data_IF_851785621750
#
_entry.id   IF_851785621750
#
_cell.length_a   1.000
_cell.length_b   1.000
_cell.length_c   1.000
_cell.angle_alpha   90.00
_cell.angle_beta   90.00
_cell.angle_gamma   90.00
#
_symmetry.space_group_name_H-M   'P 1'
#
loop_
_entity.id
_entity.type
_entity.pdbx_description
1 polymer ?
#
# COMPACT_ATOMS: atom_id res chain seq x y z
N UNK A 1 -36.42 34.22 -52.33
CA UNK A 1 -34.85 33.55 -52.79
C UNK A 1 -33.88 33.76 -52.07
N UNK A 2 -34.05 32.68 -51.50
CA UNK A 2 -33.15 31.80 -51.01
C UNK A 2 -32.23 31.19 -51.15
N UNK A 3 -30.64 32.32 -50.97
CA UNK A 3 -29.38 30.75 -51.86
C UNK A 3 -28.99 29.88 -50.75
N UNK A 4 -28.94 28.48 -50.78
CA UNK A 4 -28.73 27.91 -49.87
C UNK A 4 -27.15 27.26 -50.34
N UNK A 5 -26.08 28.03 -49.12
CA UNK A 5 -24.60 27.91 -49.16
C UNK A 5 -24.32 26.22 -48.28
N UNK A 6 -23.97 25.11 -49.68
CA UNK A 6 -23.03 23.41 -48.89
C UNK A 6 -21.93 23.48 -48.47
N UNK A 7 -21.39 24.11 -46.90
CA UNK A 7 -20.12 23.85 -46.86
C UNK A 7 -19.82 22.60 -46.84
N UNK A 8 -18.87 21.79 -47.78
CA UNK A 8 -18.52 20.50 -48.31
C UNK A 8 -17.54 20.46 -46.98
N UNK A 9 -17.45 19.36 -46.08
CA UNK A 9 -16.45 19.02 -45.29
C UNK A 9 -15.40 18.40 -45.86
N UNK A 10 -14.36 18.93 -45.99
CA UNK A 10 -12.93 17.89 -46.56
C UNK A 10 -12.62 16.91 -45.36
N UNK A 11 -12.54 15.95 -44.97
CA UNK A 11 -12.46 14.76 -44.26
C UNK A 11 -10.73 14.42 -45.04
N UNK A 12 -9.85 15.38 -44.05
CA UNK A 12 -8.31 14.98 -44.05
C UNK A 12 -7.74 14.03 -43.49
N UNK A 13 -7.59 12.97 -44.44
CA UNK A 13 -6.98 11.72 -44.12
C UNK A 13 -5.45 11.87 -43.64
N UNK A 14 -5.30 12.02 -42.16
CA UNK A 14 -3.71 11.77 -42.09
C UNK A 14 -3.12 10.84 -42.30
N UNK A 15 -2.40 10.08 -43.11
CA UNK A 15 -1.32 9.33 -43.72
C UNK A 15 -0.95 8.71 -42.18
N UNK A 16 -1.17 7.35 -42.06
CA UNK A 16 -0.65 6.39 -41.13
C UNK A 16 0.73 6.04 -41.42
N UNK A 17 1.90 6.80 -40.61
CA UNK A 17 2.91 5.89 -40.76
C UNK A 17 3.09 4.24 -40.73
N UNK A 18 3.70 3.77 -41.50
CA UNK A 18 4.42 2.35 -41.22
C UNK A 18 5.10 2.51 -40.00
N UNK A 19 4.41 1.80 -38.86
CA UNK A 19 5.04 0.96 -37.78
C UNK A 19 6.47 0.52 -38.28
N UNK A 20 7.59 0.98 -38.01
CA UNK A 20 8.86 0.46 -37.74
C UNK A 20 9.13 -1.24 -37.15
N UNK A 21 9.10 -2.22 -38.20
CA UNK A 21 9.35 -3.56 -38.14
C UNK A 21 10.60 -3.66 -36.42
N UNK A 22 10.88 -2.96 -36.19
CA UNK A 22 12.74 -2.26 -35.66
C UNK A 22 12.25 -3.10 -33.96
N UNK A 23 11.00 -2.75 -33.44
CA UNK A 23 10.84 -3.18 -31.67
C UNK A 23 10.54 -4.36 -31.53
N UNK A 24 11.49 -5.42 -31.59
CA UNK A 24 10.95 -6.82 -30.70
C UNK A 24 10.76 -5.97 -29.29
N UNK A 25 9.60 -6.02 -28.89
CA UNK A 25 9.69 -6.61 -27.59
C UNK A 25 10.51 -7.86 -27.28
N UNK A 26 11.60 -7.43 -26.28
CA UNK A 26 12.01 -8.86 -25.87
C UNK A 26 10.91 -9.21 -24.40
N UNK A 27 10.40 -10.16 -25.16
CA UNK A 27 9.06 -10.65 -24.23
C UNK A 27 9.93 -12.46 -23.05
N UNK A 28 10.41 -11.23 -22.20
CA UNK A 28 10.85 -11.60 -21.49
C UNK A 28 10.11 -13.29 -20.94
N UNK A 29 10.88 -14.45 -20.74
CA UNK A 29 9.60 -15.46 -20.10
C UNK A 29 9.74 -15.19 -19.05
N UNK A 30 8.69 -15.42 -18.36
CA UNK A 30 8.07 -15.45 -17.17
C UNK A 30 8.69 -16.85 -16.38
N UNK A 31 8.85 -15.97 -14.91
CA UNK A 31 9.09 -17.52 -14.28
C UNK A 31 8.02 -18.86 -13.97
N UNK A 32 8.74 -19.99 -14.47
CA UNK A 32 7.33 -21.21 -14.21
C UNK A 32 6.60 -21.37 -12.99
N UNK A 33 5.21 -20.82 -12.37
CA UNK A 33 4.96 -20.42 -11.01
C UNK A 33 3.74 -20.61 -11.42
N UNK A 34 2.83 -21.34 -10.16
CA UNK A 34 1.43 -21.12 -10.38
C UNK A 34 0.62 -20.11 -9.48
N UNK A 35 0.98 -18.70 -10.41
CA UNK A 35 0.51 -16.98 -9.96
C UNK A 35 -0.67 -17.59 -9.23
N UNK A 36 -1.79 -18.29 -9.60
CA UNK A 36 -3.35 -17.89 -9.31
C UNK A 36 -2.85 -18.49 -7.54
N UNK A 37 -2.28 -19.57 -7.22
CA UNK A 37 -2.19 -20.17 -6.19
C UNK A 37 -0.80 -20.00 -4.92
N UNK A 38 -0.37 -18.62 -5.32
CA UNK A 38 0.37 -18.41 -4.69
C UNK A 38 -0.17 -17.74 -3.19
N UNK A 39 0.97 -17.83 -2.47
CA UNK A 39 0.68 -17.14 -1.05
C UNK A 39 1.14 -15.92 -1.22
N UNK A 40 1.22 -15.34 0.47
CA UNK A 40 1.74 -14.20 0.89
C UNK A 40 3.23 -14.84 1.43
N UNK A 41 3.88 -16.08 1.23
CA UNK A 41 4.74 -16.09 1.89
C UNK A 41 6.29 -15.41 0.71
N UNK A 42 7.34 -15.29 1.44
CA UNK A 42 8.52 -15.10 0.98
C UNK A 42 9.19 -16.16 -0.32
N UNK A 43 8.94 -15.52 -1.51
CA UNK A 43 9.52 -16.08 -2.34
C UNK A 43 11.16 -15.20 -3.04
N UNK A 44 11.98 -16.12 -2.92
CA UNK A 44 13.39 -15.64 -2.95
C UNK A 44 13.63 -14.93 -4.94
N UNK A 45 13.49 -14.21 -4.85
CA UNK A 45 14.09 -13.07 -6.37
C UNK A 45 15.37 -13.08 -6.57
N UNK A 46 15.68 -12.94 -7.69
CA UNK A 46 16.94 -13.03 -8.50
C UNK A 46 17.69 -12.04 -7.86
N UNK A 47 17.07 -10.66 -7.95
CA UNK A 47 17.84 -9.16 -7.36
C UNK A 47 17.28 -8.60 -6.35
N UNK A 48 17.81 -7.76 -5.74
CA UNK A 48 17.87 -6.45 -4.45
C UNK A 48 18.64 -5.32 -4.71
N UNK A 49 17.97 -4.52 -4.58
CA UNK A 49 19.02 -3.27 -4.07
C UNK A 49 19.35 -2.99 -2.77
N UNK A 50 21.03 -2.57 -2.81
CA UNK A 50 21.14 -1.99 -1.40
C UNK A 50 22.36 -0.62 -1.56
N UNK A 51 21.93 0.52 -0.96
CA UNK A 51 22.74 1.78 -0.73
C UNK A 51 22.79 1.48 0.33
N UNK A 52 24.13 2.40 0.94
CA UNK A 52 24.94 3.01 2.56
C UNK A 52 24.77 4.25 3.02
N UNK A 53 24.24 4.20 4.01
CA UNK A 53 24.64 5.63 4.19
C UNK A 53 26.10 5.69 5.33
N UNK A 54 26.67 6.47 5.47
CA UNK A 54 28.27 7.04 6.42
C UNK A 54 27.96 8.22 6.73
N UNK A 55 27.84 7.97 7.94
CA UNK A 55 28.34 9.09 8.66
C UNK A 55 29.67 10.40 8.27
N UNK A 56 30.40 9.58 8.15
CA UNK A 56 31.88 10.08 7.57
C UNK A 56 31.33 10.97 5.96
N UNK A 57 30.52 10.32 5.25
CA UNK A 57 30.57 11.19 3.42
C UNK A 57 29.47 11.77 3.99
N UNK A 58 28.45 11.62 4.97
CA UNK A 58 26.86 12.57 5.34
C UNK A 58 26.41 12.62 4.12
N UNK A 59 26.02 11.32 3.14
CA UNK A 59 25.25 11.11 2.47
C UNK A 59 25.05 9.86 1.77
N UNK A 60 23.76 9.37 1.53
CA UNK A 60 24.01 7.70 0.88
C UNK A 60 24.59 7.62 -0.83
N UNK A 61 25.21 6.46 -0.61
CA UNK A 61 25.71 6.39 -1.80
C UNK A 61 24.45 5.88 -2.87
N UNK A 62 25.21 5.93 -4.40
CA UNK A 62 24.45 5.36 -5.04
C UNK A 62 23.58 3.97 -5.73
N UNK A 63 23.87 3.44 -4.46
CA UNK A 63 23.62 2.10 -4.09
C UNK A 63 24.28 1.02 -5.77
N UNK A 64 23.40 -0.40 -5.37
CA UNK A 64 23.76 -1.38 -6.28
C UNK A 64 22.62 -2.49 -6.60
N UNK A 65 22.26 -3.00 -7.53
CA UNK A 65 21.86 -4.83 -7.65
C UNK A 65 22.63 -5.31 -7.11
N UNK A 66 22.25 -6.24 -6.16
CA UNK A 66 23.46 -7.56 -5.79
C UNK A 66 22.19 -8.80 -5.62
N UNK A 67 22.83 -9.95 -5.34
CA UNK A 67 22.39 -11.61 -5.47
C UNK A 67 22.05 -11.91 -4.37
N UNK A 68 22.91 -11.24 -3.41
CA UNK A 68 22.64 -11.88 -1.72
C UNK A 68 21.97 -11.19 -0.79
N UNK A 69 20.87 -12.14 -0.35
CA UNK A 69 20.02 -12.38 0.47
C UNK A 69 20.36 -11.81 1.91
N UNK A 70 21.29 -11.94 2.40
CA UNK A 70 21.86 -12.01 3.64
C UNK A 70 22.60 -10.73 4.11
N UNK A 71 22.62 -10.23 5.76
CA UNK A 71 22.67 -9.37 6.16
C UNK A 71 23.53 -9.90 6.93
N UNK A 72 24.95 -8.90 6.99
CA UNK A 72 25.64 -9.10 8.46
C UNK A 72 25.93 -7.75 8.68
N UNK A 73 25.78 -7.83 10.28
CA UNK A 73 25.75 -6.67 10.92
C UNK A 73 26.44 -6.93 12.44
N UNK A 74 26.74 -5.84 12.92
CA UNK A 74 27.63 -6.43 14.49
C UNK A 74 26.19 -7.09 15.61
N UNK A 75 26.38 -7.35 16.57
CA UNK A 75 25.35 -7.35 17.62
C UNK A 75 24.88 -6.17 18.28
N UNK A 76 25.70 -5.16 18.42
CA UNK A 76 24.94 -3.69 19.06
C UNK A 76 24.54 -3.01 17.96
N UNK A 77 24.22 -3.04 16.85
CA UNK A 77 23.64 -2.58 15.69
C UNK A 77 22.21 -2.24 16.47
N UNK A 78 22.14 -0.75 15.67
CA UNK A 78 21.04 0.02 16.58
C UNK A 78 19.66 -0.26 16.17
N UNK A 79 19.54 -1.42 14.80
CA UNK A 79 18.18 -1.67 15.01
C UNK A 79 18.21 -2.70 15.91
N UNK A 80 18.87 -3.55 16.00
CA UNK A 80 18.79 -4.83 17.01
C UNK A 80 18.23 -3.97 18.46
N UNK A 81 19.08 -3.26 18.65
CA UNK A 81 19.00 -2.44 20.27
C UNK A 81 17.37 -1.99 20.66
N UNK A 82 17.67 -1.02 19.33
CA UNK A 82 16.09 -0.04 19.52
C UNK A 82 15.42 -0.43 18.08
N UNK A 83 15.05 -0.74 17.58
CA UNK A 83 14.23 -1.06 16.36
C UNK A 83 14.03 -0.01 15.89
N UNK A 84 15.44 0.87 15.42
CA UNK A 84 15.19 1.95 14.89
C UNK A 84 14.98 1.42 12.67
N UNK A 85 13.92 1.50 12.31
CA UNK A 85 13.87 0.72 11.40
C UNK A 85 12.44 1.45 10.69
N UNK A 86 12.33 1.93 9.74
CA UNK A 86 11.31 2.19 9.14
C UNK A 86 10.97 1.35 7.49
N UNK A 87 10.24 1.10 6.91
CA UNK A 87 9.59 0.26 5.94
C UNK A 87 8.78 0.83 4.87
N UNK A 88 8.78 0.26 3.85
CA UNK A 88 7.79 0.61 3.03
C UNK A 88 7.19 -0.96 2.11
N UNK A 89 5.94 -0.26 1.81
CA UNK A 89 5.34 -1.94 0.68
C UNK A 89 4.68 -1.37 -0.66
N UNK A 90 4.91 -1.81 -1.60
CA UNK A 90 4.14 -1.48 -2.78
C UNK A 90 4.04 -2.54 -3.95
N UNK A 91 3.09 -2.20 -4.96
CA UNK A 91 3.42 -3.67 -6.02
C UNK A 91 3.72 -2.81 -7.40
N UNK A 92 4.17 -3.97 -8.07
CA UNK A 92 4.50 -4.35 -9.49
C UNK A 92 3.22 -4.85 -9.92
N UNK A 93 3.04 -4.50 -11.21
CA UNK A 93 1.65 -5.21 -12.23
C UNK A 93 1.83 -5.40 -13.53
N UNK A 94 1.74 -6.22 -13.96
CA UNK A 94 1.54 -6.54 -15.56
C UNK A 94 0.11 -5.74 -16.02
N UNK A 95 0.07 -4.72 -16.78
CA UNK A 95 -1.43 -4.07 -17.36
C UNK A 95 -2.01 -5.22 -18.02
N UNK A 96 -3.09 -4.64 -18.97
CA UNK A 96 -3.62 -5.41 -19.88
C UNK A 96 -3.00 -5.31 -21.49
N UNK A 97 -2.23 -4.67 -21.32
CA UNK A 97 -1.34 -3.95 -22.65
C UNK A 97 -0.09 -4.72 -22.65
N UNK A 98 0.32 -5.58 -21.62
CA UNK A 98 1.72 -5.96 -21.23
C UNK A 98 2.87 -5.42 -20.66
N UNK A 99 2.88 -4.20 -20.33
CA UNK A 99 3.65 -3.30 -19.52
C UNK A 99 3.78 -3.77 -18.04
N UNK A 100 4.61 -3.53 -17.45
CA UNK A 100 5.06 -3.60 -16.16
C UNK A 100 5.42 -2.11 -15.51
N UNK A 101 4.66 -2.21 -14.82
CA UNK A 101 4.15 -0.97 -14.00
C UNK A 101 4.03 -0.67 -12.21
N UNK A 102 4.53 0.43 -11.87
CA UNK A 102 4.18 0.40 -9.96
C UNK A 102 3.23 1.58 -9.90
N UNK A 103 2.56 1.71 -9.08
CA UNK A 103 1.83 2.45 -8.48
C UNK A 103 1.82 3.28 -7.36
N UNK A 104 2.51 4.70 -7.62
CA UNK A 104 2.14 5.98 -7.33
C UNK A 104 3.47 5.69 -6.06
N UNK A 105 5.07 5.66 -6.53
CA UNK A 105 6.29 5.29 -5.73
C UNK A 105 6.61 6.25 -5.01
N UNK A 106 6.62 7.45 -6.16
CA UNK A 106 6.63 8.85 -5.61
C UNK A 106 6.13 9.21 -4.15
N UNK A 107 5.21 8.74 -3.50
CA UNK A 107 4.17 8.55 -2.45
C UNK A 107 4.68 8.43 -1.71
N UNK A 108 5.31 7.07 -1.83
CA UNK A 108 6.17 5.65 -0.81
C UNK A 108 7.78 6.39 -0.66
N UNK A 109 8.17 7.06 -1.03
CA UNK A 109 9.36 7.40 -1.14
C UNK A 109 9.29 8.18 0.02
N UNK A 110 8.22 9.30 -0.65
CA UNK A 110 7.95 10.81 0.12
C UNK A 110 7.56 10.06 1.74
N UNK A 111 6.80 9.09 2.14
CA UNK A 111 6.45 8.30 3.31
C UNK A 111 7.43 7.71 4.30
N UNK A 112 8.59 7.17 3.25
CA UNK A 112 9.63 6.88 4.06
C UNK A 112 10.75 7.38 4.11
N UNK A 113 10.90 9.16 3.71
CA UNK A 113 11.42 10.15 4.07
C UNK A 113 11.29 10.81 5.17
N UNK A 114 9.96 11.10 5.42
CA UNK A 114 9.34 11.71 6.81
C UNK A 114 9.39 10.43 7.83
N UNK A 115 9.13 9.13 7.36
CA UNK A 115 9.27 8.39 8.39
C UNK A 115 10.61 8.46 8.99
N UNK A 116 11.57 8.37 8.34
CA UNK A 116 12.80 8.60 8.30
C UNK A 116 13.87 9.57 9.17
N UNK A 117 12.84 10.41 8.57
CA UNK A 117 13.08 12.00 9.94
C UNK A 117 12.53 12.33 11.25
N UNK A 118 11.54 11.56 11.52
CA UNK A 118 10.50 11.32 12.78
C UNK A 118 11.73 10.58 13.84
N UNK A 119 12.87 9.45 13.35
CA UNK A 119 13.19 8.55 13.82
C UNK A 119 14.78 8.56 13.51
N UNK A 120 15.08 10.23 14.03
CA UNK A 120 15.76 10.96 13.71
C UNK A 120 17.30 10.13 12.73
N UNK A 121 16.81 9.45 11.77
CA UNK A 121 17.66 8.57 10.79
C UNK A 121 17.73 9.82 9.18
N UNK A 122 19.15 9.63 8.76
CA UNK A 122 19.13 10.10 7.44
C UNK A 122 18.33 10.28 6.18
N UNK A 123 17.36 11.04 5.28
CA UNK A 123 16.50 10.33 4.56
C UNK A 123 17.04 9.89 3.66
N UNK A 124 16.73 9.04 3.20
CA UNK A 124 16.69 8.82 1.63
C UNK A 124 16.45 9.71 0.76
N UNK A 125 16.67 10.05 -0.47
CA UNK A 125 15.96 11.12 -1.59
C UNK A 125 15.09 10.46 -2.09
N UNK A 126 13.48 10.86 -2.64
CA UNK A 126 13.01 10.42 -3.09
C UNK A 126 12.76 9.65 -4.27
N UNK A 127 14.17 10.45 -5.14
CA UNK A 127 14.31 10.58 -6.64
C UNK A 127 15.06 9.30 -6.87
N UNK A 128 15.97 8.82 -5.82
CA UNK A 128 17.01 7.34 -5.52
C UNK A 128 15.59 6.22 -5.04
N UNK A 129 14.74 6.65 -4.07
CA UNK A 129 14.14 5.11 -3.72
C UNK A 129 13.49 5.30 -4.82
N UNK A 130 12.57 6.03 -5.98
CA UNK A 130 11.90 5.45 -7.15
C UNK A 130 12.89 5.40 -8.41
N UNK A 131 13.74 5.39 -8.33
CA UNK A 131 15.25 4.57 -9.20
C UNK A 131 15.06 3.44 -8.46
N UNK A 132 15.28 3.21 -7.39
CA UNK A 132 15.71 1.65 -6.58
C UNK A 132 14.95 0.82 -7.04
N UNK A 133 13.61 1.47 -6.74
CA UNK A 133 12.23 0.38 -6.96
C UNK A 133 12.14 0.17 -8.58
N UNK A 134 12.60 0.99 -9.55
CA UNK A 134 12.90 0.78 -11.01
C UNK A 134 13.64 -0.22 -11.73
N UNK A 135 14.90 -0.11 -10.78
CA UNK A 135 15.86 -1.15 -10.83
C UNK A 135 15.66 -2.40 -10.36
N UNK A 136 15.14 -2.37 -9.04
CA UNK A 136 14.78 -4.30 -8.39
C UNK A 136 13.45 -4.69 -9.49
N UNK A 137 12.66 -3.38 -9.73
CA UNK A 137 11.54 -4.26 -10.83
C UNK A 137 11.94 -4.93 -12.44
N UNK A 138 13.05 -4.20 -13.24
CA UNK A 138 13.44 -4.28 -13.94
C UNK A 138 14.45 -5.65 -14.31
N UNK A 139 15.03 -5.68 -12.29
CA UNK A 139 16.07 -6.59 -12.83
C UNK A 139 15.41 -7.97 -12.52
N UNK A 140 13.86 -8.54 -12.05
CA UNK A 140 13.26 -9.01 -11.48
C UNK A 140 12.24 -9.43 -12.30
N UNK A 141 12.43 -8.34 -13.67
CA UNK A 141 10.78 -8.68 -14.51
C UNK A 141 10.54 -9.66 -14.92
N UNK A 142 10.57 -11.33 -14.82
CA UNK A 142 10.76 -12.83 -14.77
C UNK A 142 9.48 -12.91 -13.76
N UNK A 143 9.62 -12.18 -12.67
CA UNK A 143 9.06 -12.77 -10.94
C UNK A 143 7.99 -11.95 -11.51
N UNK A 144 7.45 -10.69 -11.79
CA UNK A 144 6.34 -10.23 -12.18
C UNK A 144 5.27 -11.03 -12.68
N UNK A 145 4.00 -10.92 -12.06
CA UNK A 145 3.02 -12.38 -12.62
C UNK A 145 2.02 -11.67 -14.10
N UNK A 146 1.72 -12.21 -14.61
CA UNK A 146 1.40 -11.90 -15.56
C UNK A 146 -0.54 -11.17 -15.48
N UNK A 147 -0.79 -10.50 -16.31
CA UNK A 147 -2.15 -9.57 -16.03
C UNK A 147 -2.87 -10.61 -15.78
N UNK A 148 -4.27 -10.47 -15.40
CA UNK A 148 -5.00 -11.76 -15.25
C UNK A 148 -5.10 -12.71 -14.10
N UNK A 149 -3.91 -12.83 -13.94
CA UNK A 149 -3.94 -14.18 -12.88
C UNK A 149 -4.22 -13.52 -11.22
N UNK A 150 -4.09 -11.93 -10.91
CA UNK A 150 -4.67 -11.62 -9.68
C UNK A 150 -3.49 -11.39 -8.66
N UNK A 151 -2.46 -12.28 -8.69
CA UNK A 151 -1.06 -12.25 -8.08
C UNK A 151 -0.23 -10.65 -8.69
N UNK A 152 0.81 -10.33 -8.01
CA UNK A 152 1.32 -9.52 -8.06
C UNK A 152 3.12 -9.35 -7.51
N UNK A 153 3.70 -8.79 -7.85
CA UNK A 153 4.76 -8.53 -7.77
C UNK A 153 5.56 -7.35 -6.61
N UNK A 154 5.38 -8.11 -5.19
CA UNK A 154 4.98 -7.14 -3.82
C UNK A 154 6.90 -6.87 -3.25
N UNK A 155 6.97 -5.25 -3.79
CA UNK A 155 8.38 -4.73 -2.94
C UNK A 155 8.32 -4.27 -1.68
N UNK A 156 9.08 -4.74 -0.85
CA UNK A 156 9.82 -4.33 0.37
C UNK A 156 10.75 -3.35 0.29
N UNK A 157 10.96 -2.21 0.19
CA UNK A 157 11.67 -1.02 0.54
C UNK A 157 11.88 -0.72 2.15
N UNK A 158 13.22 -0.56 2.60
CA UNK A 158 13.27 -0.90 4.37
C UNK A 158 14.79 -0.15 4.93
N UNK A 159 14.69 0.43 5.74
CA UNK A 159 15.98 1.28 5.80
C UNK A 159 16.44 0.95 7.62
N UNK A 160 17.63 0.51 7.90
CA UNK A 160 17.91 0.98 9.29
C UNK A 160 19.48 0.73 9.90
N UNK A 161 19.18 1.56 11.40
CA UNK A 161 20.88 1.87 11.82
C UNK A 161 21.30 0.31 11.78
N UNK A 162 22.59 0.56 11.55
CA UNK A 162 23.76 -0.54 11.40
C UNK A 162 25.22 -0.01 12.26
N UNK A 163 25.25 1.19 12.78
CA UNK A 163 26.53 0.94 13.74
C UNK A 163 26.27 0.57 14.73
N UNK A 164 26.96 0.46 16.09
CA UNK A 164 26.96 -0.24 17.64
C UNK A 164 26.40 1.23 18.24
N UNK A 165 25.51 1.07 19.11
CA UNK A 165 25.06 1.46 19.75
C UNK A 165 24.26 0.82 21.48
N UNK A 166 25.02 1.05 22.14
CA UNK A 166 24.59 1.06 23.62
C UNK A 166 23.58 1.89 24.54
N UNK A 167 24.50 3.30 24.40
CA UNK A 167 23.31 4.15 24.90
C UNK A 167 22.04 4.48 24.11
N UNK A 168 20.68 5.13 24.51
CA UNK A 168 19.89 5.62 23.51
C UNK A 168 20.52 6.90 22.59
N UNK A 169 20.67 6.58 21.73
CA UNK A 169 21.06 7.62 20.18
C UNK A 169 20.79 7.25 18.98
N UNK A 170 20.68 7.90 17.68
CA UNK A 170 20.53 7.21 16.92
C UNK A 170 21.92 6.66 16.52
N UNK A 171 22.13 5.42 15.31
CA UNK A 171 22.89 4.94 14.95
C UNK A 171 23.62 5.97 13.87
N UNK A 172 24.74 5.77 13.61
CA UNK A 172 25.69 6.61 12.75
C UNK A 172 25.54 6.37 11.35
N UNK A 173 25.73 5.05 11.20
CA UNK A 173 25.51 4.63 9.75
C UNK A 173 24.07 3.61 9.53
N UNK A 174 23.97 3.93 8.01
CA UNK A 174 22.52 3.13 7.87
C UNK A 174 22.58 2.09 6.83
N UNK A 175 21.63 1.01 6.41
CA UNK A 175 21.45 0.75 4.99
C UNK A 175 19.82 0.82 4.77
N UNK A 176 19.86 1.11 3.02
CA UNK A 176 18.59 1.14 2.86
C UNK A 176 18.48 0.02 1.83
N UNK A 177 17.85 -0.71 1.82
CA UNK A 177 17.31 -2.28 0.72
C UNK A 177 15.70 -2.38 0.75
N UNK A 178 15.79 -3.12 -0.84
CA UNK A 178 14.97 -3.27 -1.64
C UNK A 178 14.79 -4.73 -2.04
N UNK A 179 14.22 -5.07 -1.88
CA UNK A 179 14.05 -6.95 -2.00
C UNK A 179 12.56 -7.18 -2.74
N UNK A 180 12.25 -7.97 -3.71
CA UNK A 180 11.12 -8.38 -3.90
C UNK A 180 10.92 -9.70 -3.84
N UNK A 181 9.29 -9.86 -3.79
CA UNK A 181 8.74 -11.34 -3.95
C UNK A 181 7.57 -11.51 -4.82
N UNK A 182 7.33 -12.49 -5.35
CA UNK A 182 5.79 -12.22 -6.04
C UNK A 182 4.87 -13.09 -4.66
N UNK A 183 3.58 -12.44 -4.98
CA UNK A 183 2.22 -12.87 -4.28
C UNK A 183 0.87 -13.27 -4.75
N UNK A 184 0.18 -13.95 -4.40
CA UNK A 184 -0.42 -14.12 -4.84
C UNK A 184 -2.27 -13.23 -4.90
N UNK A 185 -2.95 -13.36 -5.00
CA UNK A 185 -4.28 -12.94 -5.19
C UNK A 185 -4.33 -12.93 -3.54
N UNK A 186 -4.64 -11.45 -2.68
CA UNK A 186 -5.12 -11.35 -0.98
C UNK A 186 -6.13 -12.31 -0.78
N UNK A 187 -7.57 -12.38 -2.16
CA UNK A 187 -8.09 -12.98 -1.47
C UNK A 187 -8.44 -14.12 -2.48
N UNK A 188 -8.70 -15.12 -2.09
CA UNK A 188 -8.79 -16.40 -3.35
C UNK A 188 -10.53 -16.52 -3.17
N UNK A 189 -11.02 -16.67 -4.54
CA UNK A 189 -12.40 -16.53 -4.69
C UNK A 189 -12.85 -15.48 -4.83
N UNK A 190 -12.30 -13.56 -4.82
CA UNK A 190 -12.50 -12.26 -4.24
C UNK A 190 -12.50 -12.66 -2.85
N UNK A 191 -13.01 -11.12 -2.93
CA UNK A 191 -13.12 -10.32 -1.48
C UNK A 191 -14.01 -10.50 -0.78
N UNK A 192 -13.77 -11.19 0.50
CA UNK A 192 -15.46 -11.75 1.16
C UNK A 192 -15.14 -10.79 2.68
N UNK A 193 -16.35 -10.20 3.07
CA UNK A 193 -16.28 -10.09 4.45
C UNK A 193 -15.62 -10.17 5.73
N UNK A 194 -15.01 -9.97 6.49
CA UNK A 194 -14.34 -10.22 7.45
C UNK A 194 -15.03 -9.55 8.99
N UNK A 195 -14.64 -10.52 9.87
CA UNK A 195 -15.41 -10.58 11.38
C UNK A 195 -14.10 -10.06 12.22
N UNK A 196 -14.11 -8.61 12.58
CA UNK A 196 -13.12 -7.94 13.38
C UNK A 196 -14.12 -7.90 14.83
N UNK A 197 -12.60 -7.43 15.49
CA UNK A 197 -13.11 -6.61 17.09
C UNK A 197 -12.68 -5.56 17.24
N UNK A 198 -13.00 -4.77 18.45
CA UNK A 198 -12.55 -3.87 19.46
C UNK A 198 -11.70 -4.20 20.26
N UNK A 199 -10.51 -3.75 19.99
CA UNK A 199 -9.32 -3.98 21.14
C UNK A 199 -8.97 -3.25 22.68
N UNK A 200 -8.88 -3.40 23.59
CA UNK A 200 -8.42 -2.93 24.70
C UNK A 200 -6.96 -2.41 24.54
N UNK A 201 -6.30 -2.53 23.57
CA UNK A 201 -4.77 -2.67 23.46
C UNK A 201 -4.59 -1.34 22.32
N UNK A 202 -3.59 -0.50 22.69
CA UNK A 202 -2.95 0.75 21.86
C UNK A 202 -2.02 0.85 21.08
N UNK A 203 -2.54 1.17 19.68
CA UNK A 203 -1.87 0.82 18.39
C UNK A 203 -0.70 1.76 18.58
N UNK A 204 -0.80 3.25 19.05
CA UNK A 204 -0.37 4.29 19.45
C UNK A 204 -0.26 5.34 20.44
N UNK A 205 0.79 5.77 21.31
CA UNK A 205 0.57 6.72 21.68
C UNK A 205 -0.15 8.07 21.11
N UNK A 206 -0.84 8.76 21.37
CA UNK A 206 -1.60 10.18 20.89
C UNK A 206 -0.45 11.13 20.41
N UNK A 207 0.90 11.48 20.53
CA UNK A 207 1.75 11.96 19.53
C UNK A 207 2.94 11.32 19.78
N UNK A 208 2.80 10.14 19.55
CA UNK A 208 4.00 8.67 19.33
C UNK A 208 4.22 8.76 17.66
N UNK A 209 4.41 7.47 17.33
CA UNK A 209 4.76 7.34 15.89
C UNK A 209 3.77 6.61 14.98
N UNK A 210 2.29 6.52 15.57
CA UNK A 210 1.76 5.92 14.78
C UNK A 210 1.55 6.24 12.94
N UNK A 211 1.52 7.79 13.17
CA UNK A 211 1.75 8.29 11.71
C UNK A 211 3.02 8.12 10.92
N UNK A 212 3.68 7.47 11.51
CA UNK A 212 4.80 7.00 10.56
C UNK A 212 5.16 5.00 10.33
N UNK A 213 5.75 4.70 9.10
CA UNK A 213 5.47 3.41 9.06
C UNK A 213 7.41 2.52 9.39
N UNK A 214 7.06 2.73 10.76
CA UNK A 214 8.13 1.89 11.70
C UNK A 214 8.01 0.69 11.67
N UNK A 215 8.88 0.11 12.34
CA UNK A 215 8.66 -1.40 12.19
C UNK A 215 8.23 -1.93 13.80
N UNK A 216 8.56 -0.58 14.95
CA UNK A 216 7.95 -0.38 16.50
C UNK A 216 6.83 -0.30 16.30
N UNK A 217 6.02 -0.13 15.76
CA UNK A 217 4.42 0.15 15.34
C UNK A 217 3.88 -1.33 14.89
N UNK A 218 4.60 -1.98 14.11
CA UNK A 218 3.77 -3.19 14.16
C UNK A 218 4.11 -4.56 15.01
N UNK A 219 5.53 -4.47 15.40
CA UNK A 219 5.71 -5.31 16.64
C UNK A 219 5.00 -5.01 17.98
N UNK A 220 4.56 -3.80 17.86
CA UNK A 220 3.41 -3.37 19.00
C UNK A 220 2.22 -3.81 19.12
N UNK A 221 1.54 -4.12 17.72
CA UNK A 221 0.32 -4.74 17.70
C UNK A 221 -0.18 -6.17 17.56
N UNK A 222 1.37 -6.92 17.22
CA UNK A 222 1.44 -8.28 17.31
C UNK A 222 0.87 -9.53 18.78
N UNK A 223 0.81 -8.74 19.61
CA UNK A 223 0.30 -9.71 20.47
C UNK A 223 -1.59 -9.24 20.81
N UNK A 224 -1.92 -8.17 20.58
CA UNK A 224 -3.14 -8.14 20.35
C UNK A 224 -3.70 -9.05 18.87
N UNK A 225 -3.11 -8.86 18.26
CA UNK A 225 -3.57 -9.84 16.67
C UNK A 225 -3.32 -11.37 16.67
N UNK A 226 -2.40 -11.59 17.20
CA UNK A 226 -2.56 -13.21 17.90
C UNK A 226 -3.55 -13.69 18.68
N UNK A 227 -3.84 -13.01 19.99
CA UNK A 227 -5.28 -13.20 20.34
C UNK A 227 -6.52 -12.98 19.68
N UNK A 228 -6.71 -12.04 19.08
CA UNK A 228 -7.74 -12.00 17.84
C UNK A 228 -7.96 -12.98 16.77
N UNK A 229 -6.75 -13.50 16.65
CA UNK A 229 -6.73 -14.82 15.38
C UNK A 229 -7.36 -15.89 16.30
N UNK A 230 -6.65 -16.23 18.06
CA UNK A 230 -7.19 -17.30 18.58
C UNK A 230 -8.59 -17.29 18.93
N UNK A 231 -9.70 -16.45 18.91
CA UNK A 231 -10.55 -15.77 18.93
C UNK A 231 -11.69 -15.88 17.87
N UNK A 232 -11.09 -16.27 16.82
CA UNK A 232 -11.84 -16.35 15.50
C UNK A 232 -11.60 -14.98 14.52
N UNK A 233 -11.52 -14.21 15.18
CA UNK A 233 -11.45 -12.63 14.76
C UNK A 233 -9.87 -12.50 13.47
N UNK A 234 -10.63 -11.97 12.57
CA UNK A 234 -9.38 -11.32 11.51
C UNK A 234 -8.29 -10.49 11.77
N UNK A 235 -8.79 -9.74 12.46
CA UNK A 235 -8.53 -8.10 12.86
C UNK A 235 -8.85 -7.38 14.38
N UNK A 236 -7.96 -6.49 14.58
CA UNK A 236 -8.47 -5.39 15.24
C UNK A 236 -8.81 -4.30 14.80
N UNK A 237 -9.95 -3.54 15.32
CA UNK A 237 -9.92 -2.54 15.36
C UNK A 237 -9.55 -1.35 16.69
N UNK A 238 -8.63 -0.85 16.60
CA UNK A 238 -7.75 0.82 17.77
C UNK A 238 -8.58 1.60 17.77
N UNK A 239 -8.70 1.77 18.89
CA UNK A 239 -9.13 3.24 19.27
C UNK A 239 -8.35 4.27 19.71
N UNK A 240 -8.71 5.40 19.72
CA UNK A 240 -7.50 6.48 20.11
C UNK A 240 -7.15 6.64 21.52
N UNK A 241 -6.24 5.89 21.68
CA UNK A 241 -5.26 5.97 23.48
C UNK A 241 -5.70 7.15 24.24
N UNK A 242 -5.88 8.35 23.60
CA UNK A 242 -6.74 9.55 25.02
C UNK A 242 -7.64 9.34 25.53
N UNK A 243 -9.11 8.92 24.44
CA UNK A 243 -10.32 8.96 25.37
C UNK A 243 -10.87 7.61 24.63
N UNK A 244 -10.37 6.89 23.74
CA UNK A 244 -10.90 5.19 23.71
C UNK A 244 -12.31 5.49 22.96
N UNK A 245 -12.71 6.58 22.17
CA UNK A 245 -13.97 6.74 22.01
C UNK A 245 -14.00 6.94 20.41
N UNK A 246 -12.95 7.32 19.76
CA UNK A 246 -12.94 7.64 18.39
C UNK A 246 -11.76 6.07 17.61
N UNK A 247 -12.91 6.01 16.66
CA UNK A 247 -12.11 4.94 15.55
C UNK A 247 -10.78 5.60 15.01
N UNK A 248 -9.56 4.43 14.91
CA UNK A 248 -7.92 5.05 14.09
C UNK A 248 -8.29 4.24 13.15
N UNK A 249 -7.40 3.45 13.12
CA UNK A 249 -7.37 2.17 12.24
C UNK A 249 -7.20 0.78 12.82
N UNK A 250 -6.45 -0.26 11.99
CA UNK A 250 -6.05 -1.62 12.40
C UNK A 250 -4.72 -1.67 12.45
N UNK A 251 -4.01 -2.71 13.11
CA UNK A 251 -2.66 -3.32 13.07
C UNK A 251 -1.81 -3.22 11.78
N UNK A 252 -2.39 -3.25 10.45
CA UNK A 252 -1.98 -3.17 9.48
C UNK A 252 -2.47 -2.12 8.22
N UNK A 253 -3.99 -1.63 8.32
CA UNK A 253 -4.66 -0.82 7.74
C UNK A 253 -5.61 0.21 7.72
N UNK A 254 -5.93 1.23 7.02
CA UNK A 254 -6.49 2.15 7.71
C UNK A 254 -8.38 1.85 7.42
N UNK A 255 -9.28 2.61 7.94
CA UNK A 255 -10.31 2.28 8.06
C UNK A 255 -11.10 3.17 6.79
N UNK A 256 -12.39 2.56 6.02
CA UNK A 256 -13.56 3.20 5.18
C UNK A 256 -14.65 3.13 5.52
N UNK A 257 -15.61 4.01 5.79
CA UNK A 257 -17.04 4.18 5.88
C UNK A 257 -17.71 4.44 4.97
N UNK A 258 -18.83 3.82 4.82
CA UNK A 258 -19.80 4.84 3.99
C UNK A 258 -20.98 4.96 4.98
N UNK A 259 -21.99 6.38 4.78
CA UNK A 259 -23.02 6.65 5.32
C UNK A 259 -23.90 6.05 5.07
N UNK A 260 -25.22 6.28 5.67
CA UNK A 260 -26.70 6.44 4.87
C UNK A 260 -26.72 6.97 3.88
N UNK A 261 -25.99 8.14 3.72
CA UNK A 261 -26.76 9.33 2.37
C UNK A 261 -25.42 8.89 0.97
N UNK A 262 -24.87 7.58 1.30
CA UNK A 262 -23.67 7.40 -0.12
C UNK A 262 -22.26 8.21 0.18
N UNK A 263 -21.99 8.97 1.62
CA UNK A 263 -20.66 10.05 1.65
C UNK A 263 -19.49 8.25 2.02
N UNK A 264 -18.54 8.58 1.72
CA UNK A 264 -17.14 8.05 2.24
C UNK A 264 -16.42 9.03 3.37
N UNK A 265 -17.02 8.16 4.58
CA UNK A 265 -16.26 8.73 5.54
C UNK A 265 -15.06 8.06 5.90
N UNK A 266 -14.19 9.02 6.51
CA UNK A 266 -12.93 8.72 6.48
C UNK A 266 -12.35 8.94 7.86
N UNK A 267 -11.86 8.19 8.84
CA UNK A 267 -11.40 8.29 10.10
C UNK A 267 -10.00 9.33 10.36
N UNK A 268 -9.84 10.69 11.00
CA UNK A 268 -9.12 11.41 10.89
C UNK A 268 -8.28 11.64 12.78
N UNK A 269 -7.04 11.00 12.48
CA UNK A 269 -6.51 11.43 13.95
C UNK A 269 -4.61 11.68 13.43
N UNK A 270 -4.13 12.33 14.32
CA UNK A 270 -2.60 12.31 13.42
C UNK A 270 -1.81 11.02 14.20
N UNK A 271 -2.34 10.20 14.87
CA UNK A 271 -1.85 8.82 15.23
C UNK A 271 -1.99 7.62 14.03
N UNK A 272 -3.47 8.36 12.81
CA UNK A 272 -3.33 7.23 11.75
C UNK A 272 -2.49 7.37 10.92
N UNK A 273 -1.57 5.76 9.88
CA UNK A 273 -0.61 6.04 8.78
C UNK A 273 -1.11 6.90 7.93
N UNK A 274 -0.54 7.59 7.27
CA UNK A 274 -1.05 8.54 5.70
C UNK A 274 -0.86 7.52 4.60
N UNK A 275 -1.88 6.57 4.43
CA UNK A 275 -1.88 5.68 3.59
C UNK A 275 -2.05 6.24 2.48
N UNK A 276 -1.50 5.63 1.11
CA UNK A 276 -1.02 5.78 -0.44
C UNK A 276 -2.52 5.64 -0.96
N UNK A 277 -2.94 4.30 -0.48
CA UNK A 277 -4.03 3.61 -0.76
C UNK A 277 -5.17 4.36 -0.39
N UNK A 278 -5.78 4.83 0.85
CA UNK A 278 -6.70 5.71 1.30
C UNK A 278 -6.22 6.82 0.46
N UNK A 279 -5.71 7.52 0.29
CA UNK A 279 -5.50 8.91 -0.40
C UNK A 279 -5.58 8.62 -2.01
N UNK A 280 -5.83 7.68 -2.75
CA UNK A 280 -6.35 7.28 -4.00
C UNK A 280 -7.85 6.74 -3.84
N UNK A 281 -8.21 5.79 -2.98
CA UNK A 281 -9.81 6.05 -2.76
C UNK A 281 -10.06 6.87 -2.63
N UNK A 282 -10.05 8.08 -1.86
CA UNK A 282 -11.03 9.53 -1.37
C UNK A 282 -10.60 10.25 -2.79
N UNK A 283 -10.04 10.00 -3.93
CA UNK A 283 -9.65 10.40 -5.62
C UNK A 283 -10.35 9.93 -6.04
N UNK A 284 -10.46 8.31 -5.89
CA UNK A 284 -11.25 7.73 -6.81
C UNK A 284 -13.28 7.76 -6.75
N UNK A 285 -13.04 8.06 -5.00
CA UNK A 285 -14.37 8.41 -4.71
C UNK A 285 -14.97 9.52 -5.28
N UNK A 286 -14.38 10.66 -5.13
CA UNK A 286 -14.59 12.48 -6.07
C UNK A 286 -14.83 11.97 -7.47
N UNK A 287 -13.56 11.97 -8.00
CA UNK A 287 -13.30 11.92 -9.36
C UNK A 287 -13.83 10.65 -10.37
N UNK A 288 -14.55 9.56 -9.84
CA UNK A 288 -14.45 8.45 -10.67
C UNK A 288 -16.21 7.98 -10.37
N UNK A 289 -16.34 7.93 -8.74
CA UNK A 289 -17.94 7.41 -8.63
C UNK A 289 -18.61 8.80 -7.79
N UNK A 290 -18.11 9.76 -7.72
CA UNK A 290 -18.88 11.05 -7.83
C UNK A 290 -19.26 11.17 -6.27
N UNK A 291 -18.90 10.29 -5.11
CA UNK A 291 -18.91 10.30 -3.41
C UNK A 291 -18.22 11.81 -3.28
N UNK A 292 -19.18 11.86 -2.24
CA UNK A 292 -18.95 13.12 -1.12
C UNK A 292 -18.14 12.56 -0.20
N UNK A 293 -16.67 13.03 0.00
CA UNK A 293 -15.61 12.40 0.96
C UNK A 293 -16.11 13.36 1.95
N UNK A 294 -16.11 12.79 3.50
CA UNK A 294 -16.07 13.23 5.13
C UNK A 294 -14.76 12.93 5.45
N UNK A 295 -13.27 13.72 5.77
CA UNK A 295 -12.39 13.14 6.74
C UNK A 295 -12.36 14.14 8.20
N UNK A 296 -12.94 13.42 8.80
CA UNK A 296 -13.24 13.19 10.52
C UNK A 296 -13.08 12.52 11.68
N UNK A 297 -13.12 13.04 12.98
CA UNK A 297 -12.83 12.08 13.58
C UNK A 297 -14.19 11.31 13.57
N UNK A 298 -14.23 9.65 13.72
CA UNK A 298 -15.45 8.98 14.21
C UNK A 298 -15.32 7.98 15.15
N UNK A 299 -16.55 8.05 15.74
CA UNK A 299 -17.02 7.95 16.65
C UNK A 299 -17.39 6.45 16.85
N UNK A 300 -16.91 5.08 17.93
CA UNK A 300 -17.55 4.01 17.62
C UNK A 300 -18.95 4.15 18.22
N UNK A 301 -19.78 4.99 19.00
CA UNK A 301 -20.96 5.51 18.97
C UNK A 301 -21.47 5.43 17.75
N UNK A 302 -21.27 5.96 17.03
CA UNK A 302 -21.66 6.04 15.35
C UNK A 302 -22.23 5.16 14.60
N UNK A 303 -20.51 4.01 14.88
CA UNK A 303 -21.02 2.17 14.56
C UNK A 303 -22.08 1.61 14.86
N UNK A 304 -22.44 2.17 15.79
CA UNK A 304 -23.69 1.43 17.30
C UNK A 304 -24.65 2.02 16.78
N UNK A 305 -25.24 3.48 16.38
CA UNK A 305 -26.39 4.04 16.16
C UNK A 305 -26.38 3.36 14.83
N UNK A 306 -25.34 2.73 14.09
CA UNK A 306 -26.01 2.51 12.38
C UNK A 306 -26.08 3.46 11.34
N UNK A 307 -24.98 4.47 11.44
CA UNK A 307 -24.84 5.54 10.77
C UNK A 307 -23.83 4.67 9.46
N UNK A 308 -23.63 3.75 9.62
CA UNK A 308 -22.28 3.31 8.14
C UNK A 308 -23.13 2.18 8.02
N UNK A 309 -23.65 2.08 6.85
CA UNK A 309 -24.20 0.90 6.32
C UNK A 309 -22.86 -0.09 5.50
N UNK A 310 -21.59 0.46 5.21
CA UNK A 310 -20.84 -0.62 4.75
C UNK A 310 -19.51 0.16 5.40
N UNK A 311 -18.43 -0.76 6.05
CA UNK A 311 -16.78 -0.69 6.72
C UNK A 311 -16.16 -1.33 5.93
N UNK A 312 -15.08 -0.82 5.62
CA UNK A 312 -13.78 -1.99 4.89
C UNK A 312 -12.43 -1.51 5.26
N UNK A 313 -11.38 -2.20 5.52
CA UNK A 313 -10.04 -1.95 5.16
C UNK A 313 -9.11 -1.67 4.32
N UNK A 314 -8.47 -0.73 4.46
CA UNK A 314 -7.78 -0.29 2.90
C UNK A 314 -6.12 -0.01 3.47
N UNK A 315 -5.24 -1.21 2.46
CA UNK A 315 -4.18 -1.13 2.04
C UNK A 315 -3.40 -1.45 0.42
N UNK A 316 -2.08 -1.76 0.91
CA UNK A 316 -1.72 -1.73 -0.48
C UNK A 316 -1.77 -3.48 -0.48
N UNK A 317 -2.08 -4.41 0.50
CA UNK A 317 -1.80 -5.82 0.20
C UNK A 317 -3.26 -6.07 -0.12
N UNK A 318 -4.83 -5.59 0.22
CA UNK A 318 -5.62 -6.31 -0.28
C UNK A 318 -6.16 -5.33 -0.72
N UNK A 319 -6.10 -4.02 -1.17
CA UNK A 319 -6.85 -2.83 -1.64
C UNK A 319 -8.02 -2.27 -1.01
N UNK A 320 -8.86 -3.54 -0.99
CA UNK A 320 -9.88 -3.20 0.15
C UNK A 320 -10.35 -4.36 1.23
N UNK A 321 -10.18 -4.72 2.20
CA UNK A 321 -11.09 -5.94 2.96
C UNK A 321 -12.19 -5.54 3.35
N UNK A 322 -13.87 -5.86 3.05
CA UNK A 322 -15.12 -5.71 3.43
C UNK A 322 -15.08 -5.71 4.90
N UNK A 323 -15.43 -5.25 5.98
CA UNK A 323 -15.87 -5.80 7.40
C UNK A 323 -17.46 -6.32 7.19
N UNK A 324 -17.68 -7.18 7.67
CA UNK A 324 -19.49 -7.64 7.49
C UNK A 324 -19.92 -7.36 9.27
N UNK A 325 -18.84 -7.68 10.19
CA UNK A 325 -18.83 -8.08 11.27
C UNK A 325 -18.22 -7.17 12.56
N UNK A 326 -19.09 -6.25 13.41
CA UNK A 326 -17.27 -5.61 14.82
C UNK A 326 -17.96 -6.71 15.94
N UNK A 327 -17.30 -6.93 16.67
CA UNK A 327 -17.25 -7.48 18.28
C UNK A 327 -16.66 -6.31 18.80
N UNK A 328 -17.77 -5.99 19.68
CA UNK A 328 -17.74 -4.99 20.32
C UNK A 328 -17.36 -5.82 22.26
N UNK A 329 -16.82 -5.91 22.74
CA UNK A 329 -16.72 -6.59 23.95
C UNK A 329 -17.36 -7.59 24.22
N UNK A 330 -18.09 -8.53 23.00
CA UNK A 330 -18.63 -9.50 23.69
C UNK A 330 -20.21 -9.29 22.77
N UNK A 331 -20.38 -7.65 22.36
CA UNK A 331 -21.30 -7.52 21.58
C UNK A 331 -21.74 -7.66 20.14
N UNK A 332 -21.84 -8.19 19.66
CA UNK A 332 -21.16 -7.96 17.34
C UNK A 332 -22.75 -7.20 17.50
N UNK A 333 -21.80 -6.22 16.88
CA UNK A 333 -21.98 -5.03 15.48
C UNK A 333 -22.49 -5.32 14.11
N UNK A 334 -23.62 -6.03 13.72
CA UNK A 334 -23.65 -6.46 11.81
C UNK A 334 -23.79 -5.43 11.17
N UNK A 335 -22.77 -5.04 10.17
CA UNK A 335 -23.35 -3.96 8.63
C UNK A 335 -24.29 -4.69 8.38
N UNK A 336 -25.08 -3.34 7.56
CA UNK A 336 -25.72 -3.43 6.37
C UNK A 336 -25.28 -4.78 5.24
N UNK A 337 -24.03 -4.56 4.94
CA UNK A 337 -23.75 -5.26 3.82
C UNK A 337 -23.51 -7.11 4.46
N UNK A 338 -23.22 -7.50 5.54
CA UNK A 338 -23.43 -8.59 5.77
C UNK A 338 -22.15 -9.16 5.90
N UNK A 339 -21.86 -10.66 5.91
CA UNK A 339 -21.00 -11.56 6.25
C UNK A 339 -21.00 -12.45 4.50
N UNK A 340 -21.63 -11.98 4.28
CA UNK A 340 -21.79 -13.11 2.50
C UNK A 340 -21.30 -12.14 1.43
N UNK A 341 -21.44 -11.32 1.09
CA UNK A 341 -20.79 -10.38 0.26
C UNK A 341 -20.12 -9.19 0.08
N UNK A 342 -19.78 -8.49 -0.48
CA UNK A 342 -18.62 -6.98 -0.43
C UNK A 342 -20.16 -6.09 -0.47
N UNK A 343 -20.13 -4.73 0.16
CA UNK A 343 -20.99 -3.71 0.30
C UNK A 343 -20.90 -3.16 -1.28
N UNK A 344 -21.62 -3.03 -2.03
CA UNK A 344 -22.08 -2.14 -3.37
C UNK A 344 -20.71 -1.03 -3.73
N UNK A 345 -20.46 0.00 -2.43
CA UNK A 345 -19.57 0.90 -2.46
C UNK A 345 -18.23 0.70 -2.52
N UNK A 346 -17.92 -0.61 -1.22
CA UNK A 346 -16.53 -0.82 -1.20
C UNK A 346 -16.31 -1.45 -2.21
N UNK A 347 -16.65 -2.86 -3.08
CA UNK A 347 -16.79 -3.37 -4.40
C UNK A 347 -16.69 -2.11 -5.10
N UNK A 348 -16.74 -1.47 -5.82
CA UNK A 348 -16.65 -0.12 -6.49
C UNK A 348 -15.34 0.77 -6.42
N UNK A 349 -15.22 1.16 -5.01
CA UNK A 349 -13.89 1.91 -4.57
C UNK A 349 -12.38 0.78 -5.26
N UNK A 350 -13.24 -0.23 -4.52
CA UNK A 350 -12.23 -1.40 -4.72
C UNK A 350 -11.55 -2.06 -6.59
N UNK A 351 -13.13 -2.20 -7.12
CA UNK A 351 -12.97 -2.53 -8.77
C UNK A 351 -12.02 -1.37 -9.42
N UNK A 352 -12.64 -0.31 -9.22
CA UNK A 352 -11.83 1.11 -9.64
C UNK A 352 -10.57 1.37 -9.38
N UNK A 353 -10.32 1.15 -8.73
CA UNK A 353 -8.96 1.65 -8.33
C UNK A 353 -7.71 0.47 -8.94
N UNK A 354 -8.38 -0.93 -8.77
CA UNK A 354 -7.59 -1.91 -9.13
C UNK A 354 -7.48 -1.73 -10.80
N UNK A 355 -8.81 -1.37 -11.37
CA UNK A 355 -8.45 -1.16 -12.64
C UNK A 355 -7.57 -0.59 -12.89
N UNK A 356 -7.44 1.08 -12.53
CA UNK A 356 -6.22 1.99 -12.47
C UNK A 356 -5.00 0.91 -12.87
N UNK A 357 -5.06 0.61 -11.85
CA UNK A 357 -3.20 0.12 -11.09
C UNK A 357 -2.83 -1.26 -12.45
N UNK A 358 -4.25 -2.07 -12.68
CA UNK A 358 -3.67 -2.92 -14.26
C UNK A 358 -3.95 -2.24 -15.60
N UNK A 359 -4.05 -0.84 -15.41
CA UNK A 359 -4.77 -0.43 -16.85
C UNK A 359 -5.85 -0.30 -17.75
N UNK A 360 -6.56 -0.70 -16.90
CA UNK A 360 -8.06 -1.38 -17.79
C UNK A 360 -8.82 -0.28 -17.40
N UNK A 361 -8.50 0.92 -16.49
CA UNK A 361 -8.72 1.95 -16.65
C UNK A 361 -7.91 3.70 -16.46
N UNK A 362 -8.02 4.58 -17.26
CA UNK A 362 -7.07 5.89 -17.34
C UNK A 362 -6.74 6.21 -15.83
N UNK A 363 -5.05 6.19 -15.86
CA UNK A 363 -4.72 6.62 -14.37
C UNK A 363 -4.68 8.11 -14.33
N UNK A 364 -5.04 9.15 -13.13
CA UNK A 364 -4.40 10.38 -13.38
C UNK A 364 -3.24 10.56 -13.59
N UNK A 365 -2.61 11.53 -14.02
CA UNK A 365 -1.43 12.17 -14.36
C UNK A 365 -0.14 11.89 -12.57
N UNK A 366 1.11 11.48 -13.31
CA UNK A 366 1.69 10.66 -11.93
C UNK A 366 1.58 9.58 -11.39
N UNK A 367 0.35 8.62 -11.51
CA UNK A 367 -0.06 7.69 -10.82
C UNK A 367 0.79 6.24 -11.31
N UNK A 368 0.96 6.47 -12.27
CA UNK A 368 1.60 5.00 -13.48
C UNK A 368 3.15 5.44 -13.69
N UNK A 369 3.73 4.59 -12.34
CA UNK A 369 5.38 4.82 -13.32
C UNK A 369 5.28 3.35 -14.52
N UNK A 370 5.74 3.54 -15.70
CA UNK A 370 5.97 2.24 -16.60
C UNK A 370 7.40 2.02 -16.41
N UNK A 371 7.93 0.19 -16.31
CA UNK A 371 8.95 0.50 -16.09
C UNK A 371 9.72 -0.45 -17.33
N UNK A 372 10.64 0.35 -18.21
CA UNK A 372 11.29 0.10 -19.37
C UNK A 372 12.39 -0.79 -19.28
#
# INVERSE_FOLDING_TARGET
MFISVRIGRRETKHPVLPMDEGERQIIMEKKNLDWSNLGFAYVKTDKRYVANYKAEDGKWDAGALIDDDKIVMSEDAGVLQYSQSVFEGLKAYTTKDGHIVTFRPDLNGQRLYDSALRLEMPPLPVDQFVDSIHQVVKANAAWVPPFGTGATLYLRPYMFGISPVIGVKPADDYHYRVFATPVGPYFKGGAKPIYVRITDYDRAAPHGTGNIKAGLNYAMSLHAIVEAHKEGFAENIYLDAATRTKIEETGGANILLVDQDDHLVIPKSNSILPSITRRSLVYVAEHYLGMKVDERPVYLQEIKDGNFKEVGLCGTAAVISPIGKINDHGTDIELASGMEEIGPWMNKLRTTLLGIQEGELEAPEGWIHVIE
#
